data_IF_652000393645
#
_entry.id   IF_652000393645
#
_cell.length_a   1.000
_cell.length_b   1.000
_cell.length_c   1.000
_cell.angle_alpha   90.00
_cell.angle_beta   90.00
_cell.angle_gamma   90.00
#
_symmetry.space_group_name_H-M   'P 1'
#
loop_
_entity.id
_entity.type
_entity.pdbx_description
1 polymer ?
#
# COMPACT_ATOMS: atom_id res chain seq x y z
N UNK A 1 -15.87 13.98 -12.30
CA UNK A 1 -16.81 12.56 -12.85
C UNK A 1 -16.37 11.34 -11.37
N UNK A 2 -15.77 11.96 -10.78
CA UNK A 2 -16.05 10.74 -9.29
C UNK A 2 -17.26 11.31 -8.51
N UNK A 3 -18.11 12.21 -8.93
CA UNK A 3 -19.27 13.04 -8.71
C UNK A 3 -20.84 12.05 -8.76
N UNK A 4 -20.48 10.79 -9.47
CA UNK A 4 -21.25 9.58 -9.68
C UNK A 4 -21.46 8.48 -9.08
N UNK A 5 -20.55 8.76 -8.23
CA UNK A 5 -20.53 7.87 -6.86
C UNK A 5 -21.08 8.18 -5.54
N UNK A 6 -21.18 9.64 -5.67
CA UNK A 6 -22.57 10.25 -4.90
C UNK A 6 -23.39 9.59 -4.38
N UNK A 7 -24.20 8.52 -4.80
CA UNK A 7 -25.70 7.86 -4.48
C UNK A 7 -25.16 7.11 -3.57
N UNK A 8 -23.95 6.74 -2.69
CA UNK A 8 -23.57 5.88 -2.06
C UNK A 8 -23.42 6.17 -0.95
N UNK A 9 -24.61 6.75 0.07
CA UNK A 9 -24.91 7.29 1.22
C UNK A 9 -23.82 7.12 2.30
N UNK A 10 -22.69 8.10 1.88
CA UNK A 10 -21.58 7.85 3.27
C UNK A 10 -20.61 9.28 2.88
N UNK A 11 -20.63 10.54 4.04
CA UNK A 11 -20.24 11.38 3.87
C UNK A 11 -18.80 11.51 3.24
N UNK A 12 -18.49 12.35 2.39
CA UNK A 12 -17.27 12.65 2.10
C UNK A 12 -16.30 14.03 2.03
N UNK A 13 -15.31 13.81 1.79
CA UNK A 13 -14.36 14.96 1.81
C UNK A 13 -14.16 16.23 0.59
N UNK A 14 -14.54 17.29 0.64
CA UNK A 14 -14.89 18.04 -0.85
C UNK A 14 -13.54 18.12 -1.29
N UNK A 15 -13.08 18.75 -2.13
CA UNK A 15 -11.68 19.06 -2.65
C UNK A 15 -10.96 19.91 -2.22
N UNK A 16 -11.76 20.64 -1.67
CA UNK A 16 -10.85 21.86 -1.08
C UNK A 16 -10.97 21.50 0.78
N UNK A 17 -11.24 20.65 1.16
CA UNK A 17 -10.85 20.14 2.50
C UNK A 17 -9.70 19.06 2.41
N UNK A 18 -9.90 17.61 1.03
CA UNK A 18 -8.68 17.48 0.68
C UNK A 18 -7.22 18.35 1.08
N UNK A 19 -7.07 19.44 -0.22
CA UNK A 19 -6.20 20.30 -0.53
C UNK A 19 -5.90 20.99 1.02
N UNK A 20 -6.72 21.34 2.16
CA UNK A 20 -6.63 22.07 3.03
C UNK A 20 -5.49 20.78 4.39
N UNK A 21 -6.20 19.54 4.10
CA UNK A 21 -5.92 19.02 5.11
C UNK A 21 -4.03 18.41 4.70
N UNK A 22 -3.91 17.90 3.18
CA UNK A 22 -3.02 17.88 2.63
C UNK A 22 -1.77 18.80 3.12
N UNK A 23 -1.83 20.32 2.68
CA UNK A 23 -1.60 21.56 3.37
C UNK A 23 -1.04 21.53 4.72
N UNK A 24 -1.70 20.92 5.70
CA UNK A 24 -1.78 21.09 6.96
C UNK A 24 -0.71 19.70 7.74
N UNK A 25 -1.12 18.88 7.03
CA UNK A 25 -0.31 17.25 6.87
C UNK A 25 0.88 17.56 6.50
N UNK A 26 1.66 18.40 5.74
CA UNK A 26 2.72 18.37 5.27
C UNK A 26 3.72 19.02 6.04
N UNK A 27 3.25 20.58 6.64
CA UNK A 27 3.37 21.21 7.35
C UNK A 27 3.75 20.55 9.22
N UNK A 28 3.24 19.85 9.17
CA UNK A 28 2.77 19.18 10.72
C UNK A 28 4.10 18.18 10.68
N UNK A 29 5.07 18.80 11.68
CA UNK A 29 6.13 17.71 12.23
C UNK A 29 5.60 16.77 13.60
N UNK A 30 4.23 17.10 13.89
CA UNK A 30 3.77 16.40 14.54
C UNK A 30 3.20 15.34 14.50
N UNK A 31 2.93 14.23 15.65
CA UNK A 31 2.10 12.93 15.50
C UNK A 31 0.61 13.32 16.17
N UNK A 32 -0.07 12.61 15.54
CA UNK A 32 -1.40 12.37 15.95
C UNK A 32 -2.15 11.67 16.05
N UNK A 33 -2.70 11.41 17.22
CA UNK A 33 -3.69 10.57 17.55
C UNK A 33 -5.18 10.97 18.11
N UNK A 34 -6.42 9.46 17.54
CA UNK A 34 -7.08 9.38 17.46
C UNK A 34 -8.02 8.09 17.71
N UNK A 35 -9.01 7.95 18.46
CA UNK A 35 -9.90 6.89 19.28
C UNK A 35 -10.83 6.42 18.37
N UNK A 36 -11.42 5.68 17.76
CA UNK A 36 -12.03 5.63 16.63
C UNK A 36 -12.96 4.33 17.46
N UNK A 37 -14.30 4.68 17.69
CA UNK A 37 -14.68 3.84 17.84
C UNK A 37 -15.55 2.27 17.52
N UNK A 38 -15.78 1.55 18.09
CA UNK A 38 -16.40 0.76 17.72
C UNK A 38 -17.78 0.33 16.65
N UNK A 39 -18.49 -0.29 15.69
CA UNK A 39 -19.75 -0.13 15.42
C UNK A 39 -20.67 -1.48 15.60
N UNK A 40 -21.87 -1.18 15.32
CA UNK A 40 -22.49 -2.37 15.74
C UNK A 40 -22.50 -3.40 15.16
N UNK A 41 -22.02 -3.58 14.07
CA UNK A 41 -21.41 -5.06 12.97
C UNK A 41 -19.86 -5.49 13.99
N UNK A 42 -19.43 -4.72 14.51
CA UNK A 42 -18.23 -5.28 14.86
C UNK A 42 -18.86 -6.64 16.19
N UNK A 43 -17.46 -7.42 16.06
CA UNK A 43 -18.44 -8.87 16.51
C UNK A 43 -18.45 -8.36 18.37
N UNK A 44 -17.56 -7.45 18.86
CA UNK A 44 -17.43 -6.93 20.19
C UNK A 44 -18.07 -5.75 20.09
N UNK A 45 -19.03 -5.18 19.61
CA UNK A 45 -20.15 -4.26 19.63
C UNK A 45 -18.96 -2.55 20.11
N UNK A 46 -19.50 -1.74 20.99
CA UNK A 46 -18.94 -0.81 21.12
C UNK A 46 -17.53 -0.77 22.11
N UNK A 47 -17.42 -1.88 22.27
CA UNK A 47 -16.18 -2.27 22.82
C UNK A 47 -14.80 -2.12 22.23
N UNK A 48 -14.76 -2.86 20.55
CA UNK A 48 -13.77 -2.70 20.20
C UNK A 48 -13.34 -1.02 19.62
N UNK A 49 -11.97 -0.96 19.54
CA UNK A 49 -11.60 0.23 19.34
C UNK A 49 -10.22 0.26 18.36
N UNK A 50 -10.40 1.20 17.96
CA UNK A 50 -9.17 1.52 17.11
C UNK A 50 -8.19 2.77 17.30
N UNK A 51 -6.99 2.94 17.98
CA UNK A 51 -5.89 3.62 18.03
C UNK A 51 -5.11 4.45 16.76
N UNK A 52 -6.06 5.44 16.04
CA UNK A 52 -5.03 5.77 15.08
C UNK A 52 -4.44 6.71 15.90
N UNK A 53 -2.69 6.69 14.66
CA UNK A 53 -1.94 7.43 14.60
C UNK A 53 -1.56 8.04 13.32
N UNK A 54 -1.72 9.28 13.51
CA UNK A 54 -1.17 9.98 12.00
C UNK A 54 0.61 10.42 12.07
N UNK A 55 1.51 9.90 11.59
CA UNK A 55 2.77 10.17 11.23
C UNK A 55 3.20 11.03 10.30
N UNK A 56 4.23 11.92 10.73
CA UNK A 56 5.09 12.64 9.92
C UNK A 56 6.11 11.85 8.67
N UNK A 57 6.67 12.63 7.86
CA UNK A 57 7.51 11.79 6.83
C UNK A 57 9.03 11.74 7.35
N UNK A 58 9.15 13.29 8.68
CA UNK A 58 10.46 13.44 9.05
C UNK A 58 10.92 12.38 10.55
N UNK A 59 11.79 12.08 10.80
CA UNK A 59 12.32 11.22 12.15
C UNK A 59 11.73 12.08 13.27
N UNK A 60 11.11 11.90 13.96
CA UNK A 60 10.97 12.74 15.85
C UNK A 60 12.07 12.25 16.93
N UNK A 61 12.37 13.21 16.74
CA UNK A 61 13.65 13.56 17.61
C UNK A 61 13.76 12.82 18.78
N UNK A 62 12.28 12.55 19.36
CA UNK A 62 12.13 12.67 20.54
C UNK A 62 11.54 11.63 21.59
N UNK A 63 10.53 10.77 20.53
CA UNK A 63 9.35 9.88 20.93
C UNK A 63 9.94 8.49 21.67
N UNK A 64 9.82 8.19 22.43
CA UNK A 64 9.50 6.87 22.80
C UNK A 64 9.05 6.20 21.64
N UNK A 65 9.29 5.10 21.27
CA UNK A 65 9.10 4.33 19.92
C UNK A 65 7.55 4.46 20.37
N UNK A 66 6.60 4.79 19.23
CA UNK A 66 4.96 4.80 19.63
C UNK A 66 4.67 3.93 19.45
N UNK A 67 5.08 2.88 19.20
CA UNK A 67 4.78 1.25 18.98
C UNK A 67 4.95 0.61 20.15
N UNK A 68 6.19 1.07 21.10
CA UNK A 68 6.02 0.82 22.47
C UNK A 68 4.73 1.63 23.40
N UNK A 69 4.54 2.74 23.26
CA UNK A 69 3.16 3.30 23.76
C UNK A 69 2.28 2.51 23.55
N UNK A 70 2.26 2.24 21.94
CA UNK A 70 0.69 1.50 21.52
C UNK A 70 0.55 0.57 22.08
N UNK A 71 1.60 -0.41 22.58
CA UNK A 71 1.57 -1.98 22.58
C UNK A 71 1.88 -1.86 23.81
N UNK A 72 2.02 -1.26 24.92
CA UNK A 72 1.97 -1.41 26.23
C UNK A 72 0.57 -1.02 27.11
N UNK A 73 0.17 0.32 26.17
CA UNK A 73 -1.28 1.23 26.70
C UNK A 73 -2.31 0.44 26.36
N UNK A 74 -2.49 -0.38 24.85
CA UNK A 74 -3.85 -0.62 24.74
C UNK A 74 -3.54 -2.51 24.03
N UNK A 75 -2.30 -3.18 24.01
CA UNK A 75 -2.15 -4.19 23.65
C UNK A 75 -3.14 -4.76 22.87
N UNK A 76 -2.86 -4.06 21.43
CA UNK A 76 -3.31 -4.17 20.42
C UNK A 76 -3.68 -5.51 19.84
N UNK A 77 -4.70 -6.22 19.27
CA UNK A 77 -4.91 -7.60 19.02
C UNK A 77 -4.09 -7.37 17.55
N UNK A 78 -4.12 -6.43 16.54
CA UNK A 78 -3.71 -6.24 15.70
C UNK A 78 -3.20 -4.95 15.41
N UNK A 79 -2.11 -4.96 14.27
CA UNK A 79 -1.33 -3.81 13.94
C UNK A 79 -1.59 -3.42 12.89
N UNK A 80 -1.79 -2.65 12.43
CA UNK A 80 -2.42 -2.12 10.85
C UNK A 80 -1.03 -0.88 10.24
N UNK A 81 -0.43 -1.39 9.15
CA UNK A 81 0.46 -0.20 9.13
C UNK A 81 -0.05 0.38 7.34
N UNK A 82 0.21 1.63 6.95
CA UNK A 82 0.11 1.91 5.64
C UNK A 82 1.45 1.49 4.94
N UNK A 83 1.37 0.63 4.38
CA UNK A 83 2.28 -0.22 3.32
C UNK A 83 1.29 -1.17 2.24
N UNK A 84 1.84 -1.02 1.63
CA UNK A 84 1.19 -1.54 -0.06
C UNK A 84 1.52 -3.37 0.33
N UNK A 85 0.55 -4.55 0.44
CA UNK A 85 0.56 -5.26 0.64
C UNK A 85 0.49 -6.36 -0.70
N UNK A 86 0.62 -5.49 -2.07
CA UNK A 86 0.35 -6.26 -2.61
C UNK A 86 1.77 -7.39 -3.12
N UNK A 87 2.94 -6.86 -3.19
CA UNK A 87 4.39 -7.72 -3.47
C UNK A 87 3.73 -8.96 -2.84
N UNK A 88 3.98 -8.90 -0.80
CA UNK A 88 3.68 -9.67 0.14
C UNK A 88 2.38 -11.06 -0.70
N UNK A 89 1.28 -10.31 -0.50
CA UNK A 89 0.30 -11.44 -0.91
C UNK A 89 -0.12 -12.01 -2.00
N UNK A 90 1.04 -11.22 -3.52
CA UNK A 90 1.50 -12.28 -4.74
C UNK A 90 2.09 -13.01 -4.13
N UNK A 91 3.10 -13.53 -4.02
CA UNK A 91 3.88 -14.32 -2.93
C UNK A 91 3.53 -15.23 -2.32
N UNK A 92 2.64 -15.03 -0.97
CA UNK A 92 1.71 -15.80 -0.31
C UNK A 92 0.93 -16.39 -1.20
N UNK A 93 0.07 -16.11 -2.30
CA UNK A 93 -0.88 -16.41 -2.93
C UNK A 93 -0.11 -17.44 -3.91
N UNK A 94 1.10 -16.98 -4.43
CA UNK A 94 1.94 -18.21 -4.77
C UNK A 94 1.86 -19.85 -4.06
N UNK A 95 2.54 -19.31 -3.22
CA UNK A 95 2.97 -20.67 -1.81
C UNK A 95 1.87 -21.72 -1.43
N UNK A 96 0.57 -20.79 -1.58
CA UNK A 96 -0.74 -21.40 -1.37
C UNK A 96 -1.14 -22.34 -2.36
N UNK A 97 -0.93 -21.68 -3.72
CA UNK A 97 -0.92 -22.11 -4.78
C UNK A 97 0.08 -23.60 -4.71
N UNK A 98 1.02 -23.31 -4.63
CA UNK A 98 1.74 -25.03 -4.32
C UNK A 98 1.83 -24.95 -3.21
N UNK A 99 1.41 -25.04 -2.26
CA UNK A 99 0.54 -26.07 -1.41
C UNK A 99 -0.33 -26.72 -1.66
N UNK A 100 -1.61 -26.54 -2.67
CA UNK A 100 -2.46 -26.97 -2.84
C UNK A 100 -2.22 -28.05 -4.28
N UNK A 101 -0.93 -27.79 -5.10
CA UNK A 101 -0.85 -28.69 -6.10
C UNK A 101 0.44 -29.85 -5.21
N UNK A 102 0.18 -29.97 -4.06
CA UNK A 102 1.53 -30.64 -3.46
C UNK A 102 0.25 -31.52 -2.20
N UNK A 103 -0.98 -31.57 -3.06
CA UNK A 103 -2.26 -32.13 -1.94
C UNK A 103 -1.70 -32.04 -0.49
N UNK A 104 -1.33 -30.64 0.32
CA UNK A 104 -1.52 -30.38 1.28
C UNK A 104 -3.10 -29.91 2.36
N UNK A 105 -3.31 -30.96 3.32
CA UNK A 105 -4.65 -30.65 3.76
C UNK A 105 -4.97 -29.08 3.69
N UNK A 106 -6.23 -28.55 3.55
CA UNK A 106 -6.86 -27.25 3.72
C UNK A 106 -6.67 -26.20 2.58
N UNK A 107 -6.07 -26.32 1.58
CA UNK A 107 -5.48 -25.53 0.41
C UNK A 107 -6.32 -26.31 -0.42
N UNK A 108 -7.50 -26.14 -0.97
CA UNK A 108 -8.06 -26.05 -2.19
C UNK A 108 -7.98 -25.51 -3.55
N UNK A 109 -7.16 -26.44 -4.56
CA UNK A 109 -6.91 -25.87 -5.52
C UNK A 109 -7.99 -24.49 -6.42
N UNK A 110 -9.07 -24.97 -6.06
CA UNK A 110 -10.49 -24.01 -7.01
C UNK A 110 -10.25 -22.79 -6.01
N UNK A 111 -9.53 -22.74 -4.81
CA UNK A 111 -9.38 -21.53 -4.41
C UNK A 111 -8.16 -20.80 -5.10
N UNK A 112 -7.40 -20.89 -6.11
CA UNK A 112 -6.40 -20.40 -7.05
C UNK A 112 -6.92 -20.06 -8.31
N UNK A 113 -7.90 -19.85 -8.84
CA UNK A 113 -8.20 -19.15 -10.20
C UNK A 113 -7.79 -18.48 -9.91
N UNK A 114 -7.40 -17.03 -9.16
CA UNK A 114 -6.72 -16.03 -9.94
C UNK A 114 -5.86 -15.69 -8.74
N UNK A 115 -4.71 -16.21 -8.64
CA UNK A 115 -2.93 -15.81 -8.06
C UNK A 115 -3.38 -14.29 -7.96
N UNK A 116 -3.72 -13.33 -9.15
CA UNK A 116 -2.85 -12.16 -9.56
C UNK A 116 -4.13 -11.11 -9.51
N UNK A 117 -5.30 -11.66 -8.61
CA UNK A 117 -6.18 -10.66 -8.37
C UNK A 117 -5.63 -8.93 -7.91
N UNK A 118 -6.03 -8.63 -8.20
CA UNK A 118 -5.27 -7.17 -7.86
C UNK A 118 -5.75 -6.15 -6.71
N UNK A 119 -6.90 -6.93 -5.71
CA UNK A 119 -7.70 -6.82 -4.39
C UNK A 119 -7.15 -8.03 -3.43
N UNK A 120 -7.41 -7.43 -2.57
CA UNK A 120 -7.49 -8.73 -1.34
C UNK A 120 -8.71 -9.55 -1.71
N UNK A 121 -9.05 -10.70 -1.63
CA UNK A 121 -9.88 -11.21 -1.28
C UNK A 121 -10.74 -11.64 0.03
N UNK A 122 -10.12 -11.31 0.94
CA UNK A 122 -10.24 -11.28 2.70
C UNK A 122 -9.15 -10.56 3.28
N UNK A 123 -9.60 -9.73 4.48
CA UNK A 123 -8.36 -8.95 4.95
C UNK A 123 -7.12 -9.86 5.68
N UNK A 124 -7.43 -11.11 5.87
CA UNK A 124 -6.40 -11.89 6.43
C UNK A 124 -5.18 -12.08 4.78
N UNK A 125 -5.53 -12.04 3.80
CA UNK A 125 -4.53 -11.91 2.93
C UNK A 125 -3.87 -10.67 2.87
N UNK A 126 -3.89 -9.61 3.66
CA UNK A 126 -3.15 -8.59 4.20
C UNK A 126 -1.88 -9.08 5.49
N UNK A 127 -2.52 -9.75 6.10
CA UNK A 127 -1.34 -10.09 6.96
C UNK A 127 -0.55 -10.95 7.32
N UNK A 128 0.33 -10.10 7.86
CA UNK A 128 1.75 -10.86 7.36
C UNK A 128 2.16 -12.39 8.41
N UNK A 129 2.43 -13.36 7.88
CA UNK A 129 2.83 -14.45 8.25
C UNK A 129 4.57 -14.74 8.44
N UNK A 130 4.68 -15.04 9.70
CA UNK A 130 6.49 -15.15 9.40
C UNK A 130 6.30 -16.68 9.04
N UNK A 131 5.81 -17.70 9.51
CA UNK A 131 5.79 -19.02 8.65
C UNK A 131 5.91 -19.12 7.25
N UNK A 132 4.50 -18.01 6.37
CA UNK A 132 4.54 -18.08 5.29
C UNK A 132 6.07 -17.55 4.81
N UNK A 133 6.45 -16.49 5.40
CA UNK A 133 7.54 -15.49 5.04
C UNK A 133 8.87 -17.19 5.02
N UNK A 134 9.15 -17.61 5.81
CA UNK A 134 10.06 -18.84 5.70
C UNK A 134 9.97 -19.61 4.58
N UNK A 135 8.34 -20.24 4.35
CA UNK A 135 7.73 -20.83 3.30
C UNK A 135 8.31 -20.07 1.46
N UNK A 136 8.45 -18.78 1.56
CA UNK A 136 8.76 -17.81 0.28
C UNK A 136 9.74 -18.17 0.25
N UNK A 137 11.05 -17.90 1.28
CA UNK A 137 11.89 -17.67 1.71
C UNK A 137 13.04 -19.48 1.06
N UNK A 138 12.36 -20.40 1.49
CA UNK A 138 13.14 -21.81 1.18
C UNK A 138 12.47 -22.51 -0.07
N UNK A 139 11.51 -21.54 -0.46
CA UNK A 139 10.32 -22.10 -1.47
C UNK A 139 9.95 -23.49 -1.08
N UNK A 140 9.62 -23.45 -0.26
CA UNK A 140 9.42 -24.76 0.58
C UNK A 140 7.74 -24.83 1.19
N UNK A 141 6.79 -25.75 1.33
CA UNK A 141 5.79 -26.31 2.16
C UNK A 141 6.50 -26.48 3.27
N UNK A 142 4.99 -26.25 4.37
CA UNK A 142 5.26 -26.44 5.60
C UNK A 142 5.64 -27.24 6.24
N UNK A 143 6.05 -28.64 5.27
CA UNK A 143 6.40 -29.62 5.95
C UNK A 143 7.82 -30.40 5.59
N UNK A 144 8.47 -29.22 4.77
CA UNK A 144 9.66 -29.17 4.77
C UNK A 144 10.53 -28.17 5.63
N UNK A 145 10.03 -27.08 6.04
CA UNK A 145 10.81 -26.41 6.46
C UNK A 145 11.34 -26.38 7.73
N UNK A 146 12.49 -26.18 8.28
CA UNK A 146 12.86 -26.55 9.75
C UNK A 146 12.85 -25.22 10.35
N UNK A 147 11.73 -25.00 10.96
CA UNK A 147 11.08 -23.93 11.82
C UNK A 147 12.20 -23.58 12.39
N UNK A 148 13.16 -24.30 13.34
CA UNK A 148 14.18 -23.88 14.58
C UNK A 148 15.48 -22.94 14.08
N UNK A 149 15.10 -22.60 12.32
CA UNK A 149 16.07 -22.28 11.84
C UNK A 149 15.16 -20.40 11.05
N UNK A 150 14.53 -20.68 11.02
CA UNK A 150 13.47 -19.76 10.20
C UNK A 150 13.60 -18.55 11.15
N UNK A 151 12.85 -17.74 10.03
CA UNK A 151 12.89 -15.76 10.69
C UNK A 151 11.52 -16.11 12.03
N UNK A 152 10.51 -17.05 11.78
CA UNK A 152 9.70 -17.05 12.59
C UNK A 152 10.36 -17.42 13.88
N UNK A 153 11.61 -17.85 14.16
CA UNK A 153 11.68 -17.92 15.49
C UNK A 153 12.44 -17.05 16.03
N UNK A 154 12.80 -16.14 15.09
CA UNK A 154 13.46 -14.60 15.47
C UNK A 154 12.50 -13.75 16.03
N UNK A 155 13.10 -13.01 17.63
CA UNK A 155 12.46 -12.44 18.80
C UNK A 155 13.06 -11.13 19.18
N UNK A 156 12.65 -10.69 20.33
CA UNK A 156 13.20 -9.89 20.85
C UNK A 156 14.53 -9.66 21.42
N UNK A 157 15.90 -8.89 20.77
CA UNK A 157 17.13 -8.71 21.48
C UNK A 157 17.64 -9.85 22.68
N UNK A 158 16.37 -8.97 23.78
CA UNK A 158 16.77 -9.40 25.11
C UNK A 158 16.19 -11.15 25.60
N UNK A 159 15.38 -11.45 24.70
CA UNK A 159 14.59 -12.55 24.98
C UNK A 159 15.79 -13.65 24.30
N UNK A 160 16.63 -13.09 23.59
CA UNK A 160 17.58 -14.52 22.30
C UNK A 160 18.97 -14.74 23.16
N UNK A 161 19.30 -15.92 22.93
CA UNK A 161 20.65 -15.78 23.04
C UNK A 161 21.72 -15.03 21.96
N UNK A 162 22.45 -14.32 22.47
CA UNK A 162 23.59 -13.44 21.56
C UNK A 162 24.02 -13.87 20.38
N UNK A 163 24.31 -15.14 20.57
CA UNK A 163 24.47 -16.14 19.07
C UNK A 163 23.70 -16.13 18.38
N UNK A 164 22.30 -16.80 18.52
CA UNK A 164 21.08 -16.49 18.13
C UNK A 164 20.81 -15.43 17.24
N UNK A 165 21.12 -14.22 17.87
CA UNK A 165 20.56 -13.02 17.83
C UNK A 165 21.56 -12.53 16.02
N UNK A 166 22.98 -12.63 16.59
CA UNK A 166 24.14 -12.20 15.60
C UNK A 166 23.49 -12.58 14.10
N UNK A 167 23.58 -14.08 14.17
CA UNK A 167 22.89 -15.04 13.25
C UNK A 167 21.78 -14.64 12.34
N UNK A 168 20.75 -14.28 13.18
CA UNK A 168 19.27 -14.58 12.31
C UNK A 168 19.01 -12.70 12.00
N UNK A 169 19.38 -11.77 12.99
CA UNK A 169 19.15 -10.47 12.72
C UNK A 169 19.40 -9.51 11.55
N UNK A 170 20.55 -10.28 10.50
CA UNK A 170 20.22 -9.44 9.47
C UNK A 170 19.86 -10.53 8.18
N UNK A 171 19.66 -11.76 8.93
CA UNK A 171 18.18 -12.76 7.64
C UNK A 171 17.19 -12.23 7.72
N UNK A 172 16.38 -11.44 9.36
CA UNK A 172 15.59 -11.22 9.24
C UNK A 172 14.96 -9.96 8.60
N UNK A 173 16.35 -9.00 8.67
CA UNK A 173 15.75 -7.66 8.16
C UNK A 173 15.81 -7.96 6.65
N UNK A 174 16.55 -8.67 6.02
CA UNK A 174 16.83 -9.04 4.73
C UNK A 174 15.29 -10.04 4.21
N UNK A 175 14.66 -10.53 4.99
CA UNK A 175 13.59 -10.96 4.79
C UNK A 175 12.67 -10.59 4.93
N UNK A 176 12.29 -9.44 5.60
CA UNK A 176 11.54 -8.29 5.37
C UNK A 176 11.33 -7.64 4.44
N UNK A 177 12.26 -6.95 3.96
CA UNK A 177 13.59 -6.28 2.89
C UNK A 177 12.64 -7.21 1.53
N UNK A 178 13.15 -8.47 1.19
CA UNK A 178 13.06 -9.02 0.31
C UNK A 178 11.86 -9.72 -0.02
N UNK A 179 11.05 -10.40 0.66
CA UNK A 179 9.51 -10.62 0.60
C UNK A 179 8.43 -10.15 1.51
N UNK A 180 8.67 -8.69 2.32
CA UNK A 180 7.39 -7.99 2.59
C UNK A 180 7.42 -6.85 1.79
N UNK A 181 8.24 -6.33 1.93
CA UNK A 181 8.37 -4.72 1.37
C UNK A 181 8.80 -4.80 -0.23
N UNK A 182 10.05 -5.51 -0.71
CA UNK A 182 10.09 -5.55 -1.74
C UNK A 182 10.96 -4.18 -2.52
N UNK A 183 12.14 -3.57 -0.95
CA UNK A 183 12.37 -2.75 -1.10
C UNK A 183 11.86 -0.96 -1.02
N UNK A 184 10.65 -1.63 -1.55
CA UNK A 184 9.38 -0.24 -1.70
C UNK A 184 9.10 0.29 0.14
N UNK A 185 10.35 0.78 0.89
CA UNK A 185 10.12 0.96 2.17
C UNK A 185 8.82 2.05 2.08
N UNK A 186 8.05 2.64 3.58
CA UNK A 186 7.73 3.28 3.92
C UNK A 186 8.23 5.07 3.61
N UNK A 187 7.86 6.34 3.09
CA UNK A 187 8.63 6.69 3.12
C UNK A 187 8.27 7.90 4.75
N UNK A 188 7.40 7.07 5.58
CA UNK A 188 7.24 7.47 6.77
C UNK A 188 8.04 6.29 7.97
N UNK A 189 9.21 7.03 8.59
CA UNK A 189 9.88 6.11 9.24
C UNK A 189 9.89 5.28 10.43
N UNK A 190 8.72 5.80 11.19
CA UNK A 190 7.88 5.32 12.20
C UNK A 190 6.95 3.87 11.95
N UNK A 191 6.36 3.94 10.15
CA UNK A 191 5.85 2.79 9.83
C UNK A 191 6.76 1.55 9.40
N UNK A 192 8.00 2.16 9.07
CA UNK A 192 9.03 1.10 8.82
C UNK A 192 9.57 0.37 10.34
N UNK A 193 9.76 1.37 11.21
CA UNK A 193 10.61 0.88 13.08
C UNK A 193 8.99 0.17 13.03
N UNK A 194 8.04 0.67 13.00
CA UNK A 194 6.76 -0.57 13.64
C UNK A 194 6.92 -1.78 13.00
N UNK A 195 6.88 -2.15 11.65
CA UNK A 195 6.95 -3.19 10.73
C UNK A 195 8.10 -4.23 11.79
N UNK A 196 9.39 -3.59 11.94
CA UNK A 196 10.08 -4.70 12.46
C UNK A 196 10.05 -4.61 14.00
N UNK A 197 9.53 -3.97 14.94
CA UNK A 197 8.81 -5.02 16.03
C UNK A 197 8.13 -4.91 16.54
N UNK A 198 7.09 -4.96 15.25
CA UNK A 198 5.47 -5.87 15.54
C UNK A 198 6.27 -7.70 15.42
N UNK A 199 6.64 -7.57 14.16
CA UNK A 199 7.02 -8.75 13.58
C UNK A 199 8.35 -9.96 14.59
N UNK A 200 9.13 -8.90 15.33
CA UNK A 200 9.73 -9.12 16.19
C UNK A 200 9.09 -9.91 17.21
N UNK A 201 8.00 -9.05 17.52
CA UNK A 201 6.77 -9.33 19.04
C UNK A 201 6.08 -10.25 18.30
N UNK A 202 5.84 -10.83 17.22
CA UNK A 202 4.88 -11.98 16.93
C UNK A 202 3.85 -11.11 16.65
N UNK A 203 3.70 -10.15 16.61
CA UNK A 203 2.28 -9.70 16.77
C UNK A 203 1.86 -9.80 15.12
N UNK A 204 0.19 -9.96 15.26
CA UNK A 204 -0.90 -9.71 13.32
C UNK A 204 -0.34 -8.43 13.10
N UNK A 205 0.10 -8.63 11.89
CA UNK A 205 0.95 -6.96 11.40
C UNK A 205 0.16 -6.80 10.24
N UNK A 206 -1.36 -6.00 9.63
CA UNK A 206 -1.88 -5.88 8.44
C UNK A 206 -0.87 -4.98 7.64
N UNK A 207 -0.98 -5.55 6.33
CA UNK A 207 -0.20 -4.09 5.40
C UNK A 207 -1.38 -3.70 4.68
N UNK A 208 -1.85 -2.24 5.52
CA UNK A 208 -2.99 -1.52 4.65
C UNK A 208 -3.07 -0.34 3.60
N UNK A 209 -1.76 -0.26 3.34
CA UNK A 209 -2.50 0.63 2.29
C UNK A 209 -3.04 -0.27 0.70
N UNK A 210 -3.31 0.72 -0.07
CA UNK A 210 -4.44 0.22 -0.97
C UNK A 210 -3.12 -0.21 -2.48
N UNK A 211 -3.64 -1.61 -2.49
CA UNK A 211 -2.04 -2.18 -3.83
C UNK A 211 -2.17 -0.94 -5.03
N UNK A 212 -1.31 -1.00 -5.43
CA UNK A 212 -0.83 0.17 -6.32
C UNK A 212 -1.74 -0.55 -7.83
N UNK A 213 -1.73 -1.43 -8.06
CA UNK A 213 -2.58 -1.92 -9.44
C UNK A 213 -3.92 -1.54 -9.07
N UNK A 214 -4.57 -1.98 -8.07
CA UNK A 214 -5.91 -1.70 -7.82
C UNK A 214 -6.11 -0.21 -7.86
N UNK A 215 -5.41 0.78 -7.42
CA UNK A 215 -5.44 2.65 -7.49
C UNK A 215 -5.43 2.56 -9.21
N UNK A 216 -4.80 2.31 -9.69
CA UNK A 216 -4.11 2.05 -11.46
C UNK A 216 -5.65 2.08 -12.12
N UNK A 217 -6.63 0.71 -11.97
CA UNK A 217 -7.59 0.40 -12.29
C UNK A 217 -8.98 1.14 -11.55
N UNK A 218 -9.12 1.68 -10.77
CA UNK A 218 -9.54 3.09 -10.22
C UNK A 218 -9.59 3.90 -11.32
N UNK A 219 -8.59 4.53 -11.20
CA UNK A 219 -8.02 5.70 -12.24
C UNK A 219 -8.40 5.46 -13.17
N UNK A 220 -7.54 4.17 -13.61
CA UNK A 220 -8.04 4.61 -15.10
C UNK A 220 -9.24 4.21 -15.94
N UNK A 221 -10.00 3.81 -15.20
CA UNK A 221 -11.38 3.73 -15.23
C UNK A 221 -12.31 5.16 -15.07
N UNK A 222 -11.53 5.60 -14.29
CA UNK A 222 -12.50 6.93 -13.94
C UNK A 222 -12.23 7.99 -14.42
N UNK A 223 -10.39 8.46 -15.20
CA UNK A 223 -10.44 9.47 -15.99
C UNK A 223 -10.00 9.25 -17.04
N UNK A 224 -10.73 10.11 -17.84
CA UNK A 224 -10.51 10.01 -19.44
C UNK A 224 -8.71 10.19 -20.02
N UNK A 225 -7.95 9.68 -21.05
CA UNK A 225 -7.16 10.11 -21.23
C UNK A 225 -6.86 11.60 -21.22
N UNK A 226 -7.54 12.13 -21.82
CA UNK A 226 -7.35 13.64 -22.10
C UNK A 226 -7.31 14.48 -20.47
N UNK A 227 -8.35 14.09 -19.86
CA UNK A 227 -7.76 14.48 -18.56
C UNK A 227 -6.70 14.13 -17.68
N UNK A 228 -6.15 13.26 -17.94
CA UNK A 228 -4.94 12.67 -17.13
C UNK A 228 -3.83 13.28 -17.54
N UNK A 229 -3.40 13.99 -19.01
CA UNK A 229 -2.68 14.42 -19.52
C UNK A 229 -2.90 15.92 -19.39
N UNK A 230 -4.21 16.47 -18.85
CA UNK A 230 -4.20 17.71 -18.23
C UNK A 230 -4.06 18.04 -16.99
N UNK A 231 -4.20 16.60 -15.81
CA UNK A 231 -3.16 16.76 -14.66
C UNK A 231 -1.87 16.46 -14.88
N UNK A 232 -1.12 15.88 -15.73
CA UNK A 232 0.15 16.09 -15.87
C UNK A 232 1.11 17.19 -16.35
N UNK A 233 0.03 18.17 -17.26
CA UNK A 233 0.66 18.91 -17.66
C UNK A 233 0.61 20.10 -16.56
N UNK A 234 -0.68 20.21 -16.15
CA UNK A 234 -1.04 21.03 -14.62
C UNK A 234 0.57 20.84 -13.51
N UNK A 235 0.89 19.65 -13.33
CA UNK A 235 1.71 19.22 -12.31
C UNK A 235 3.28 19.56 -12.54
N UNK A 236 3.25 19.70 -14.03
CA UNK A 236 4.87 20.36 -14.75
C UNK A 236 4.81 21.58 -14.63
N UNK A 237 3.89 22.50 -14.63
CA UNK A 237 3.63 23.90 -14.81
C UNK A 237 4.07 23.96 -13.27
N UNK A 238 3.26 23.90 -12.37
CA UNK A 238 3.56 23.56 -10.64
C UNK A 238 4.63 23.47 -10.62
N UNK A 239 5.02 22.09 -10.92
CA UNK A 239 6.20 21.98 -10.52
C UNK A 239 7.68 22.98 -10.94
N UNK A 240 7.53 23.88 -12.65
CA UNK A 240 8.41 24.73 -12.98
C UNK A 240 8.40 26.42 -12.10
N UNK A 241 7.30 26.27 -11.67
CA UNK A 241 7.06 27.87 -10.90
C UNK A 241 7.32 27.31 -9.04
N UNK A 242 8.04 25.97 -8.65
CA UNK A 242 8.29 25.86 -7.54
C UNK A 242 9.37 26.36 -7.36
N UNK A 243 9.60 27.05 -5.91
CA UNK A 243 11.00 27.52 -5.32
C UNK A 243 12.04 26.57 -5.17
N UNK A 244 11.15 25.75 -4.12
CA UNK A 244 11.70 24.59 -3.67
C UNK A 244 11.47 23.31 -5.06
N UNK A 245 12.04 22.90 -4.83
CA UNK A 245 12.62 21.36 -5.89
C UNK A 245 11.52 20.26 -4.89
N UNK A 246 10.35 19.54 -6.05
CA UNK A 246 9.50 19.03 -5.45
C UNK A 246 9.04 18.04 -6.47
N UNK A 247 9.09 16.24 -5.69
CA UNK A 247 8.98 15.28 -6.76
C UNK A 247 7.84 15.52 -7.94
N UNK A 248 7.75 14.64 -8.84
CA UNK A 248 6.39 14.44 -9.35
C UNK A 248 4.98 13.99 -8.77
N UNK A 249 5.75 12.53 -7.82
CA UNK A 249 4.77 12.67 -6.98
C UNK A 249 3.86 12.99 -6.06
N UNK A 250 5.36 13.61 -5.15
CA UNK A 250 4.64 14.69 -4.45
C UNK A 250 3.78 16.07 -5.09
N UNK A 251 4.20 16.74 -6.36
CA UNK A 251 3.31 17.63 -6.72
C UNK A 251 1.90 16.93 -6.64
N UNK A 252 1.98 16.14 -7.37
CA UNK A 252 0.68 15.11 -8.22
C UNK A 252 -0.35 14.95 -6.58
N UNK A 253 0.23 14.23 -5.82
CA UNK A 253 -0.81 13.91 -4.21
C UNK A 253 -1.11 15.39 -3.86
N UNK A 254 0.14 16.65 -3.80
CA UNK A 254 -0.28 17.69 -3.43
C UNK A 254 -1.65 18.41 -3.93
N UNK A 255 -1.36 18.65 -5.27
CA UNK A 255 -2.53 18.92 -6.38
C UNK A 255 -3.89 18.51 -6.40
N UNK A 256 -3.92 16.84 -6.33
CA UNK A 256 -4.97 16.54 -6.87
C UNK A 256 -5.36 14.82 -5.84
N UNK A 257 -4.98 15.30 -4.81
CA UNK A 257 -5.17 14.49 -3.07
C UNK A 257 -6.45 13.75 -3.39
N UNK A 258 -7.21 14.87 -3.66
CA UNK A 258 -8.74 14.36 -3.86
C UNK A 258 -9.57 12.92 -5.09
N UNK A 259 -8.11 13.15 -5.75
CA UNK A 259 -8.43 11.70 -7.38
C UNK A 259 -7.16 11.19 -6.48
N UNK A 260 -5.77 11.02 -6.23
CA UNK A 260 -5.41 10.03 -5.94
C UNK A 260 -5.39 9.49 -4.48
N UNK A 261 -5.21 10.32 -3.61
CA UNK A 261 -5.73 9.70 -2.03
C UNK A 261 -6.82 9.45 -1.77
N UNK A 262 -8.00 9.93 -2.37
CA UNK A 262 -9.36 10.04 -1.28
C UNK A 262 -9.26 7.93 -1.94
N UNK A 263 -9.38 7.51 -2.60
CA UNK A 263 -9.26 5.97 -3.25
C UNK A 263 -8.60 4.85 -1.81
N UNK A 264 -7.36 5.36 -1.13
CA UNK A 264 -6.93 4.67 -0.50
C UNK A 264 -7.11 4.74 0.49
N UNK A 265 -7.44 6.18 0.94
CA UNK A 265 -8.44 6.39 2.27
C UNK A 265 -9.33 5.73 2.57
N UNK A 266 -10.37 5.97 1.58
CA UNK A 266 -11.25 4.90 1.58
C UNK A 266 -11.60 3.67 1.70
N UNK A 267 -10.20 3.05 0.61
CA UNK A 267 -9.42 1.71 1.12
C UNK A 267 -9.33 0.82 2.25
N UNK A 268 -8.19 1.99 2.80
CA UNK A 268 -7.69 1.56 4.09
C UNK A 268 -8.94 1.90 5.58
N UNK A 269 -9.81 2.64 5.36
CA UNK A 269 -10.83 3.07 6.47
C UNK A 269 -11.64 1.67 5.87
N UNK A 270 -11.86 0.93 5.34
CA UNK A 270 -12.60 -0.19 4.76
C UNK A 270 -12.42 -0.95 5.50
N UNK A 271 -10.87 -1.47 4.91
CA UNK A 271 -10.41 -2.61 5.46
C UNK A 271 -10.03 -2.85 7.14
N UNK A 272 -9.85 -1.56 7.70
CA UNK A 272 -9.77 -0.92 8.89
C UNK A 272 -11.16 -1.63 10.00
N UNK A 273 -12.36 -1.30 9.17
CA UNK A 273 -13.74 -1.74 9.60
C UNK A 273 -14.01 -3.20 9.24
N UNK A 274 -13.59 -4.19 8.13
CA UNK A 274 -13.73 -5.60 8.17
C UNK A 274 -12.71 -6.00 9.01
N UNK A 275 -11.62 -5.53 9.39
CA UNK A 275 -10.73 -6.08 10.46
C UNK A 275 -11.21 -6.06 11.92
N UNK A 276 -11.88 -4.91 12.49
CA UNK A 276 -12.48 -4.80 13.35
C UNK A 276 -13.94 -5.38 13.29
N UNK A 277 -14.31 -5.93 12.30
CA UNK A 277 -15.54 -7.23 12.57
C UNK A 277 -14.69 -8.56 13.37
N UNK A 278 -13.52 -8.96 13.31
CA UNK A 278 -12.70 -9.97 13.62
C UNK A 278 -11.77 -9.76 14.88
N UNK A 279 -11.63 -8.58 15.28
CA UNK A 279 -10.60 -8.16 16.25
C UNK A 279 -11.74 -7.05 17.33
N UNK A 280 -10.91 -7.11 18.69
CA UNK A 280 -11.50 -6.23 19.51
C UNK A 280 -10.63 -4.79 19.66
N UNK A 281 -9.27 -4.94 19.20
CA UNK A 281 -8.48 -3.72 19.53
C UNK A 281 -7.44 -3.47 18.04
N UNK A 282 -7.49 -2.51 17.77
CA UNK A 282 -6.49 -2.32 16.86
C UNK A 282 -5.72 -1.10 17.15
N UNK A 283 -4.17 -1.03 16.76
CA UNK A 283 -3.23 0.17 16.90
C UNK A 283 -3.07 0.34 14.63
N UNK A 284 -3.45 1.60 14.25
CA UNK A 284 -3.65 1.83 13.31
C UNK A 284 -2.34 2.74 12.74
N UNK A 285 -1.07 2.70 12.25
CA UNK A 285 -0.15 3.47 11.45
C UNK A 285 -0.27 4.22 10.73
N UNK A 286 -0.70 5.66 10.19
CA UNK A 286 -0.66 5.62 8.58
C UNK A 286 0.14 7.35 8.24
N UNK A 287 0.22 7.58 7.57
CA UNK A 287 0.58 9.55 7.44
C UNK A 287 -0.70 10.25 7.74
N UNK A 288 0.11 11.28 7.76
CA UNK A 288 -0.60 12.58 8.58
C UNK A 288 -1.61 12.81 7.58
N UNK A 289 -1.04 12.92 5.95
CA UNK A 289 -2.49 13.20 4.70
C UNK A 289 -3.35 12.44 4.97
N UNK A 290 -3.81 10.94 5.40
CA UNK A 290 -4.78 9.62 5.99
C UNK A 290 -5.43 10.01 6.79
N UNK A 291 -4.41 10.46 7.53
CA UNK A 291 -5.15 10.21 9.24
C UNK A 291 -6.74 11.27 9.41
N UNK A 292 -6.58 12.51 8.77
CA UNK A 292 -7.91 13.33 8.87
C UNK A 292 -9.14 12.54 8.15
N UNK A 293 -8.95 11.90 6.71
CA UNK A 293 -9.96 11.22 5.50
C UNK A 293 -10.27 10.32 6.62
N UNK A 294 -9.26 9.44 7.18
CA UNK A 294 -10.12 8.34 8.08
C UNK A 294 -11.11 8.39 9.13
N UNK A 295 -10.89 9.20 9.92
CA UNK A 295 -11.69 9.63 11.26
C UNK A 295 -12.89 10.21 10.64
N UNK A 296 -12.82 10.84 9.07
CA UNK A 296 -14.05 11.32 8.61
C UNK A 296 -14.82 10.05 8.34
N UNK A 297 -14.16 9.50 7.12
CA UNK A 297 -14.80 8.07 6.56
C UNK A 297 -15.43 7.42 8.10
N UNK A 298 -14.84 6.94 9.08
CA UNK A 298 -15.10 6.10 10.32
C UNK A 298 -16.84 5.86 10.47
N UNK A 299 -17.45 6.57 10.10
CA UNK A 299 -19.16 6.28 10.12
C UNK A 299 -19.49 5.22 9.88
N UNK A 300 -20.64 4.33 10.66
CA UNK A 300 -20.97 3.01 10.52
C UNK A 300 -21.90 2.67 9.04
N UNK A 301 -21.55 1.76 8.95
CA UNK A 301 -23.00 1.51 7.73
C UNK A 301 -24.57 1.83 8.19
N UNK A 302 -25.14 1.76 7.93
CA UNK A 302 -25.49 2.41 6.26
C UNK A 302 -25.02 2.53 5.65
N UNK A 303 -24.41 4.22 6.50
CA UNK A 303 -23.82 5.28 6.09
C UNK A 303 -22.64 5.67 5.37
N UNK A 304 -21.64 4.36 6.10
CA UNK A 304 -20.42 3.96 5.76
C UNK A 304 -19.61 3.73 4.81
N UNK A 305 -18.31 3.65 4.49
CA UNK A 305 -17.54 2.74 3.58
C UNK A 305 -17.56 1.53 3.48
N UNK A 306 -17.72 0.42 2.74
CA UNK A 306 -17.25 -0.55 3.04
C UNK A 306 -15.98 -1.49 1.92
N UNK A 307 -15.87 -2.36 2.15
CA UNK A 307 -14.68 -3.18 1.09
C UNK A 307 -15.34 -2.95 -0.05
N UNK A 308 -16.16 -3.86 -0.53
CA UNK A 308 -17.10 -4.09 -1.57
C UNK A 308 -17.64 -2.82 -2.30
N UNK A 309 -17.30 -1.49 -1.98
CA UNK A 309 -17.64 -0.25 -2.25
C UNK A 309 -16.20 0.41 -2.95
N UNK A 310 -14.95 0.17 -1.69
CA UNK A 310 -13.88 0.77 -1.62
C UNK A 310 -13.52 0.28 -2.89
N UNK A 311 -13.30 -1.66 -3.23
CA UNK A 311 -12.36 -1.82 -3.92
C UNK A 311 -13.18 -2.05 -5.18
N UNK A 312 -14.39 -1.68 -5.57
CA UNK A 312 -14.52 -1.65 -6.53
C UNK A 312 -14.10 -1.03 -7.94
N UNK A 313 -13.60 -1.61 -8.81
CA UNK A 313 -13.06 -1.02 -9.99
C UNK A 313 -14.02 -0.34 -10.63
N UNK A 314 -14.48 1.25 -11.35
CA UNK A 314 -15.06 1.19 -12.52
C UNK A 314 -15.24 0.53 -13.70
N UNK A 315 -16.46 0.15 -14.34
CA UNK A 315 -16.15 0.18 -15.71
C UNK A 315 -15.80 0.89 -16.44
N UNK A 316 -15.10 0.60 -17.42
CA UNK A 316 -14.49 1.01 -18.41
C UNK A 316 -15.02 2.35 -19.47
N UNK A 317 -14.31 3.31 -19.58
CA UNK A 317 -14.82 4.80 -20.03
C UNK A 317 -15.27 4.09 -21.62
N UNK A 318 -16.50 4.43 -22.06
CA UNK A 318 -16.75 3.97 -23.53
C UNK A 318 -15.94 4.77 -24.32
N UNK A 319 -15.60 4.09 -25.60
CA UNK A 319 -14.71 4.47 -26.85
C UNK A 319 -13.39 4.24 -26.30
N UNK A 320 -12.94 4.62 -25.25
CA UNK A 320 -11.48 4.08 -25.32
C UNK A 320 -10.84 2.67 -25.80
N UNK A 321 -9.70 3.28 -26.93
CA UNK A 321 -8.55 2.32 -27.11
C UNK A 321 -7.90 1.38 -25.98
N UNK A 322 -7.49 0.20 -26.65
CA UNK A 322 -6.46 -0.11 -25.77
C UNK A 322 -5.18 0.45 -25.58
N UNK A 323 -4.66 0.56 -26.52
CA UNK A 323 -3.54 1.83 -26.79
C UNK A 323 -3.84 3.24 -25.96
N UNK A 324 -4.98 3.83 -25.74
CA UNK A 324 -5.34 4.79 -24.99
C UNK A 324 -5.14 4.27 -23.28
N UNK A 325 -5.41 3.15 -23.10
CA UNK A 325 -5.74 2.71 -21.66
C UNK A 325 -4.48 2.64 -21.31
N UNK A 326 -3.47 2.21 -22.52
CA UNK A 326 -1.90 2.07 -21.68
C UNK A 326 -1.13 3.12 -21.65
N UNK A 327 -1.65 4.31 -22.34
CA UNK A 327 -1.17 5.71 -22.37
C UNK A 327 -1.41 5.94 -21.09
N UNK A 328 -2.62 5.93 -20.35
CA UNK A 328 -2.71 6.30 -19.67
C UNK A 328 -1.75 5.96 -18.47
N UNK A 329 -1.81 4.64 -18.06
CA UNK A 329 -1.15 4.12 -17.31
C UNK A 329 0.51 4.35 -17.42
N UNK A 330 1.02 4.29 -18.46
CA UNK A 330 2.13 4.94 -18.73
C UNK A 330 2.56 6.55 -18.04
N UNK A 331 1.54 7.13 -18.55
CA UNK A 331 1.18 8.52 -17.41
C UNK A 331 1.55 8.49 -16.12
N UNK A 332 0.22 7.40 -15.51
CA UNK A 332 0.04 7.60 -14.00
C UNK A 332 1.09 6.96 -13.71
N UNK A 333 2.21 5.88 -13.94
CA UNK A 333 3.85 5.53 -13.53
C UNK A 333 4.40 7.02 -13.49
N UNK A 334 4.45 7.88 -14.66
CA UNK A 334 5.51 9.21 -14.10
C UNK A 334 5.14 10.08 -13.06
N UNK A 335 3.34 10.31 -13.35
CA UNK A 335 2.56 11.12 -12.16
C UNK A 335 2.96 10.52 -11.47
N UNK A 336 3.26 9.56 -10.54
CA UNK A 336 3.24 8.73 -9.19
C UNK A 336 4.52 8.82 -9.00
N UNK A 337 5.91 8.89 -10.07
CA UNK A 337 6.86 8.51 -9.64
C UNK A 337 7.30 6.88 -9.78
N UNK A 338 6.45 6.61 -9.85
CA UNK A 338 6.51 4.59 -9.92
C UNK A 338 6.34 3.66 -10.42
N UNK A 339 7.24 2.17 -10.23
CA UNK A 339 6.90 1.44 -11.25
C UNK A 339 5.93 0.52 -10.73
N UNK A 340 4.85 0.52 -11.26
CA UNK A 340 3.87 -0.61 -10.98
C UNK A 340 3.79 -1.71 -11.91
N UNK A 341 4.45 -1.55 -13.10
CA UNK A 341 4.83 -2.37 -14.16
C UNK A 341 6.33 -3.16 -13.74
N UNK A 342 6.11 -3.61 -12.59
CA UNK A 342 8.08 -4.00 -13.10
C UNK A 342 7.61 -5.68 -12.56
N UNK A 343 9.21 -6.18 -12.46
CA UNK A 343 9.98 -7.56 -13.07
C UNK A 343 8.60 -8.84 -12.46
N UNK A 344 7.96 -8.29 -11.08
CA UNK A 344 7.32 -9.23 -10.66
C UNK A 344 5.63 -9.35 -10.46
N UNK A 345 5.19 -8.71 -11.89
CA UNK A 345 3.58 -9.10 -11.82
C UNK A 345 3.50 -9.73 -13.51
N UNK A 346 2.82 -11.12 -13.05
CA UNK A 346 3.04 -11.57 -14.44
C UNK A 346 2.22 -11.26 -15.08
N UNK A 347 0.90 -10.53 -15.00
CA UNK A 347 0.43 -9.38 -15.80
C UNK A 347 -0.01 -8.14 -16.10
N UNK A 348 1.13 -7.78 -16.51
CA UNK A 348 1.31 -6.10 -16.33
C UNK A 348 -0.16 -5.13 -16.93
N UNK A 349 -0.96 -6.21 -17.56
CA UNK A 349 -2.06 -5.15 -18.49
C UNK A 349 -3.44 -5.68 -17.84
N UNK A 350 -3.72 -5.61 -16.55
CA UNK A 350 -5.20 -6.17 -16.21
C UNK A 350 -6.21 -5.86 -16.38
N UNK A 351 -5.92 -4.16 -16.61
CA UNK A 351 -7.32 -3.51 -16.98
C UNK A 351 -7.46 -3.71 -18.90
N UNK A 352 -6.63 -4.44 -19.35
CA UNK A 352 -7.37 -4.56 -20.51
C UNK A 352 -7.68 -5.91 -20.93
N UNK A 353 -7.21 -7.01 -20.05
CA UNK A 353 -7.74 -8.68 -19.73
C UNK A 353 -7.34 -8.83 -18.91
N UNK A 354 -8.20 -9.64 -17.54
CA UNK A 354 -7.59 -9.97 -16.54
C UNK A 354 -6.94 -11.20 -16.30
N UNK A 355 -7.03 -12.55 -17.36
CA UNK A 355 -6.31 -13.08 -17.58
C UNK A 355 -5.00 -13.10 -19.01
N UNK A 356 -4.01 -12.76 -18.11
CA UNK A 356 -2.76 -12.74 -19.65
C UNK A 356 -2.95 -13.94 -20.53
N UNK A 357 -3.38 -14.95 -20.60
CA UNK A 357 -3.45 -15.76 -21.56
C UNK A 357 -4.07 -16.11 -22.34
N UNK A 358 -5.41 -14.81 -22.30
CA UNK A 358 -6.12 -14.87 -23.16
C UNK A 358 -5.44 -13.65 -24.29
N UNK A 359 -5.05 -12.69 -24.21
CA UNK A 359 -3.96 -11.80 -24.90
C UNK A 359 -2.70 -12.83 -25.73
N UNK A 360 -3.04 -11.96 -27.27
CA UNK A 360 -2.54 -13.00 -27.87
C UNK A 360 -1.06 -12.65 -27.99
N UNK A 361 0.20 -13.64 -27.97
CA UNK A 361 1.60 -13.10 -27.92
C UNK A 361 1.76 -11.89 -28.80
N UNK A 362 1.17 -11.61 -29.57
CA UNK A 362 1.42 -10.37 -30.53
C UNK A 362 1.14 -9.21 -29.82
N UNK A 363 -0.46 -9.14 -29.43
CA UNK A 363 -0.77 -7.66 -28.87
C UNK A 363 0.11 -8.16 -27.67
N UNK A 364 0.33 -8.90 -26.65
CA UNK A 364 1.20 -8.82 -25.34
C UNK A 364 2.46 -7.88 -25.95
N UNK A 365 3.45 -8.37 -26.82
CA UNK A 365 4.51 -7.74 -27.19
C UNK A 365 4.10 -6.11 -27.81
N UNK A 366 3.13 -6.19 -28.26
CA UNK A 366 2.61 -4.66 -29.05
C UNK A 366 2.69 -3.72 -28.07
N UNK A 367 1.37 -4.35 -27.19
CA UNK A 367 1.51 -3.42 -25.55
C UNK A 367 2.41 -2.78 -25.14
N UNK A 368 3.19 -4.28 -24.41
CA UNK A 368 4.44 -3.84 -24.14
C UNK A 368 5.36 -2.49 -24.95
N UNK A 369 6.00 -2.75 -25.92
CA UNK A 369 6.46 -1.54 -27.22
C UNK A 369 5.46 -0.25 -26.62
N UNK A 370 4.14 -0.22 -26.97
CA UNK A 370 3.55 0.82 -26.90
C UNK A 370 3.73 1.55 -25.61
N UNK A 371 3.41 0.80 -24.40
CA UNK A 371 3.54 1.21 -22.92
C UNK A 371 5.47 2.03 -22.91
N UNK A 372 6.28 1.37 -22.63
CA UNK A 372 7.75 1.80 -23.10
C UNK A 372 7.79 3.20 -23.97
N UNK A 373 7.23 2.74 -24.77
CA UNK A 373 7.34 4.68 -26.19
C UNK A 373 6.90 5.48 -25.24
N UNK A 374 5.33 5.55 -24.82
CA UNK A 374 5.05 6.39 -23.91
C UNK A 374 5.66 6.67 -22.42
N UNK A 375 5.86 5.71 -21.79
CA UNK A 375 6.81 6.10 -20.90
C UNK A 375 7.82 7.08 -20.72
N UNK A 376 9.11 6.94 -22.10
CA UNK A 376 9.62 7.23 -22.45
C UNK A 376 9.72 8.80 -22.74
N UNK A 377 8.43 8.75 -23.43
CA UNK A 377 7.58 10.21 -23.93
C UNK A 377 7.40 11.05 -22.51
N UNK A 378 6.88 10.64 -21.71
CA UNK A 378 5.99 11.66 -20.38
C UNK A 378 7.47 11.72 -19.61
N UNK A 379 8.39 10.77 -19.19
CA UNK A 379 9.63 11.04 -18.52
C UNK A 379 10.58 12.14 -19.46
N UNK A 380 10.68 11.89 -20.50
CA UNK A 380 11.87 12.94 -21.26
C UNK A 380 10.65 14.24 -20.82
N UNK A 381 9.27 14.68 -21.07
CA UNK A 381 8.81 15.35 -20.94
C UNK A 381 9.19 15.83 -19.35
N UNK A 382 8.96 15.48 -18.33
CA UNK A 382 9.42 15.84 -16.87
C UNK A 382 10.65 15.95 -16.78
N UNK A 383 11.29 15.19 -17.20
CA UNK A 383 13.00 15.33 -17.75
C UNK A 383 13.73 16.99 -17.68
N UNK A 384 12.40 17.54 -18.33
CA UNK A 384 12.47 19.06 -19.16
C UNK A 384 12.47 19.98 -18.25
N UNK A 385 11.74 19.67 -17.25
CA UNK A 385 11.36 20.42 -16.02
C UNK A 385 12.02 20.61 -14.77
N UNK A 386 12.10 19.40 -14.75
CA UNK A 386 12.43 18.87 -12.93
C UNK A 386 14.38 18.74 -13.55
N UNK A 387 14.76 19.69 -11.96
CA UNK A 387 16.03 20.11 -11.82
C UNK A 387 16.44 18.69 -11.06
N UNK A 388 17.30 18.10 -12.24
CA UNK A 388 17.96 16.37 -12.08
C UNK A 388 18.35 16.61 -10.19
N UNK A 389 19.32 17.43 -10.14
CA UNK A 389 20.42 17.22 -9.39
C UNK A 389 19.59 17.25 -8.04
N UNK A 390 18.77 18.30 -7.72
CA UNK A 390 17.84 18.27 -7.05
C UNK A 390 16.62 17.03 -6.50
N UNK A 391 16.45 16.81 -7.57
CA UNK A 391 15.52 15.23 -7.71
C UNK A 391 16.59 13.94 -6.89
N UNK A 392 17.99 13.51 -7.14
CA UNK A 392 18.66 12.82 -6.85
C UNK A 392 19.28 13.10 -4.98
N UNK A 393 19.08 14.18 -4.84
CA UNK A 393 19.40 14.32 -3.08
C UNK A 393 17.83 14.19 -2.76
N UNK A 394 16.52 14.07 -3.11
CA UNK A 394 15.31 13.95 -2.37
C UNK A 394 15.55 12.30 -2.65
N UNK A 395 15.94 11.64 -3.14
CA UNK A 395 15.76 9.94 -3.70
C UNK A 395 16.56 9.80 -2.47
N UNK A 396 17.62 10.26 -2.32
CA UNK A 396 19.25 10.10 -1.46
C UNK A 396 18.66 10.20 -0.49
N UNK A 397 17.40 11.14 0.42
CA UNK A 397 16.97 11.17 1.81
C UNK A 397 15.95 9.92 1.60
N UNK A 398 15.29 9.53 0.87
CA UNK A 398 14.64 8.02 1.28
C UNK A 398 14.87 6.83 1.23
N UNK A 399 16.08 6.78 0.82
CA UNK A 399 17.58 5.78 1.00
C UNK A 399 17.70 5.38 2.03
N UNK A 400 17.91 6.61 3.09
CA UNK A 400 18.38 6.55 4.83
C UNK A 400 17.70 6.05 5.13
N UNK A 401 15.95 5.31 5.31
CA UNK A 401 15.26 4.60 5.57
C UNK A 401 15.64 3.51 6.20
N UNK A 402 16.67 2.63 4.54
CA UNK A 402 17.26 1.06 4.86
C UNK A 402 18.27 0.92 5.92
N UNK A 403 19.25 2.08 6.23
CA UNK A 403 20.32 2.04 6.86
C UNK A 403 19.74 2.56 8.23
N UNK A 404 18.69 2.79 8.67
CA UNK A 404 18.50 2.83 10.04
C UNK A 404 18.01 1.50 10.95
N UNK A 405 17.49 0.46 10.38
CA UNK A 405 17.26 -1.17 10.77
C UNK A 405 18.79 -1.61 10.94
N UNK A 406 19.54 -1.23 10.36
CA UNK A 406 21.17 -1.93 10.31
C UNK A 406 21.86 -1.15 11.42
N UNK A 407 21.00 0.17 12.51
CA UNK A 407 21.64 0.76 13.47
C UNK A 407 20.58 0.54 15.00
#
# INVERSE_FOLDING_TARGET
MIGRLARRGYVRMTNEEYLANITKSWSSLTFNRATLKGFPEANHGDYAQIQLYGLSQGPVEKSVPLIQEASLGHRPEVIFLQLDPMNYMMRSRFMSHKCALHDLEDYDIKGVENIQFPRPITWQETVVNLITVDMIRANQTHMKIDYTKGVSCYSYPQVQEEVVRENLTPKFIQAITDYIVCDKWSPYYEINHALYLALMGKQKVILGDMPEILLRQILGNSLSLEDAKDIFKYVLDQISKARIPITMETATLQYFSHIFLMPKDLYMTALMKETLKAVNSMAAFVGNPHFTPIQRYWIPPPQGINMSLATKIPDRIKNETNEMLIEKQALFDVLLDSRAWGKELANPFPYIEEDITKIPDKDLKHFKKTFYVNLRKYQAFRDKFINQEAYVLLESASSRNQKFLEN
#
